data_IF_190548292716
#
_entry.id   IF_190548292716
#
_cell.length_a   1.000
_cell.length_b   1.000
_cell.length_c   1.000
_cell.angle_alpha   90.00
_cell.angle_beta   90.00
_cell.angle_gamma   90.00
#
_symmetry.space_group_name_H-M   'P 1'
#
loop_
_entity.id
_entity.type
_entity.pdbx_description
1 polymer ?
#
# COMPACT_ATOMS: atom_id res chain seq x y z
N UNK A 1 -20.19 6.98 -38.82
CA UNK A 1 -20.08 6.24 -37.56
C UNK A 1 -19.61 7.48 -36.49
N UNK A 2 -20.52 8.09 -35.49
CA UNK A 2 -20.19 8.26 -34.44
C UNK A 2 -19.58 7.56 -33.29
N UNK A 3 -18.52 7.06 -33.43
CA UNK A 3 -18.05 5.96 -32.08
C UNK A 3 -18.56 6.75 -30.39
N UNK A 4 -18.33 8.25 -30.52
CA UNK A 4 -19.10 8.74 -28.89
C UNK A 4 -20.67 9.13 -29.25
N UNK A 5 -21.78 8.51 -29.67
CA UNK A 5 -22.96 8.89 -29.25
C UNK A 5 -23.17 8.82 -27.70
N UNK A 6 -24.23 10.30 -27.25
CA UNK A 6 -24.31 10.21 -25.89
C UNK A 6 -25.35 9.66 -25.50
N UNK A 7 -26.17 7.98 -26.48
CA UNK A 7 -26.60 6.91 -25.70
C UNK A 7 -25.69 6.23 -25.82
N UNK A 8 -24.38 6.33 -26.18
CA UNK A 8 -23.61 4.90 -25.48
C UNK A 8 -23.01 5.26 -24.78
N UNK A 9 -22.56 6.82 -24.41
CA UNK A 9 -22.15 7.07 -22.98
C UNK A 9 -23.21 6.93 -21.95
N UNK A 10 -24.62 7.40 -22.09
CA UNK A 10 -25.19 7.31 -21.27
C UNK A 10 -25.63 5.33 -20.60
N UNK A 11 -25.74 4.91 -21.57
CA UNK A 11 -26.00 3.16 -21.76
C UNK A 11 -25.11 3.01 -20.69
N UNK A 12 -23.80 2.78 -21.44
CA UNK A 12 -22.08 2.26 -20.83
C UNK A 12 -22.19 2.59 -19.44
N UNK A 13 -22.25 4.50 -18.78
CA UNK A 13 -21.88 4.80 -17.67
C UNK A 13 -22.63 4.19 -16.60
N UNK A 14 -24.50 4.00 -16.72
CA UNK A 14 -25.43 3.44 -16.22
C UNK A 14 -25.21 2.22 -16.13
N UNK A 15 -24.82 1.41 -16.78
CA UNK A 15 -24.24 -0.17 -16.42
C UNK A 15 -22.70 -0.19 -15.67
N UNK A 16 -21.95 0.87 -15.81
CA UNK A 16 -20.71 0.98 -15.67
C UNK A 16 -20.99 0.90 -13.61
N UNK A 17 -21.54 2.32 -13.26
CA UNK A 17 -22.04 2.77 -12.43
C UNK A 17 -22.41 1.44 -11.16
N UNK A 18 -23.31 1.12 -11.54
CA UNK A 18 -24.40 -0.02 -11.00
C UNK A 18 -23.37 -1.77 -10.79
N UNK A 19 -22.60 -1.97 -11.97
CA UNK A 19 -21.51 -2.42 -12.01
C UNK A 19 -20.26 -2.64 -10.79
N UNK A 20 -20.31 -1.66 -10.72
CA UNK A 20 -19.48 -0.74 -10.04
C UNK A 20 -19.43 -0.99 -8.54
N UNK A 21 -20.62 -0.31 -8.46
CA UNK A 21 -21.45 -0.27 -7.10
C UNK A 21 -21.97 -1.75 -6.73
N UNK A 22 -22.05 -2.69 -7.20
CA UNK A 22 -22.21 -4.22 -7.69
C UNK A 22 -21.17 -4.63 -6.52
N UNK A 23 -19.99 -4.59 -7.52
CA UNK A 23 -18.56 -5.08 -6.90
C UNK A 23 -18.18 -4.34 -6.07
N UNK A 24 -18.06 -3.60 -5.67
CA UNK A 24 -17.71 -2.53 -4.28
C UNK A 24 -18.15 -3.05 -3.01
N UNK A 25 -19.58 -3.59 -3.10
CA UNK A 25 -20.22 -3.62 -2.54
C UNK A 25 -20.02 -5.29 -1.92
N UNK A 26 -20.20 -6.00 -2.88
CA UNK A 26 -19.24 -7.27 -2.33
C UNK A 26 -18.18 -7.67 -2.22
N UNK A 27 -16.74 -6.46 -2.67
CA UNK A 27 -16.00 -7.10 -1.72
C UNK A 27 -15.46 -5.80 -0.67
N UNK A 28 -16.49 -4.96 -0.47
CA UNK A 28 -16.30 -3.38 1.35
C UNK A 28 -15.32 -4.80 2.32
N UNK A 29 -16.15 -5.93 2.54
CA UNK A 29 -15.71 -6.39 3.65
C UNK A 29 -14.25 -6.38 3.55
N UNK A 30 -13.57 -7.16 2.07
CA UNK A 30 -12.07 -7.39 1.57
C UNK A 30 -11.17 -6.41 1.76
N UNK A 31 -11.53 -4.80 1.52
CA UNK A 31 -10.49 -4.08 1.73
C UNK A 31 -9.73 -3.61 2.99
N UNK A 32 -10.42 -4.18 3.99
CA UNK A 32 -9.32 -3.66 4.97
C UNK A 32 -8.79 -4.68 5.40
N UNK A 33 -8.59 -5.89 5.13
CA UNK A 33 -7.76 -7.31 4.62
C UNK A 33 -6.33 -6.52 4.24
N UNK A 34 -6.59 -5.85 3.05
CA UNK A 34 -5.83 -5.56 2.30
C UNK A 34 -4.32 -4.12 2.06
N UNK A 35 -5.19 -3.27 2.77
CA UNK A 35 -4.40 -2.17 3.36
C UNK A 35 -3.89 -2.23 4.65
N UNK A 36 -3.75 -3.72 5.41
CA UNK A 36 -2.27 -3.61 6.14
C UNK A 36 -1.35 -3.46 5.39
N UNK A 37 -1.17 -2.37 6.05
CA UNK A 37 0.98 -2.00 5.51
C UNK A 37 1.27 -3.31 6.32
N UNK A 38 1.79 -4.16 5.84
CA UNK A 38 2.71 -5.32 6.19
C UNK A 38 4.47 -5.07 5.97
N UNK A 39 4.73 -4.15 7.33
CA UNK A 39 5.94 -3.93 7.74
C UNK A 39 6.94 -5.03 7.24
N UNK A 40 8.20 -5.36 6.32
CA UNK A 40 8.89 -6.18 6.39
C UNK A 40 9.72 -6.45 7.66
N UNK A 41 10.33 -7.29 8.16
CA UNK A 41 10.27 -8.04 8.96
C UNK A 41 12.14 -6.96 9.13
N UNK A 42 12.06 -6.50 10.25
CA UNK A 42 13.43 -5.68 10.41
C UNK A 42 14.53 -6.40 10.76
N UNK A 43 15.79 -6.60 9.56
CA UNK A 43 16.48 -6.93 9.54
C UNK A 43 17.03 -6.93 10.52
N UNK A 44 17.97 -8.23 11.41
CA UNK A 44 18.56 -8.63 12.36
C UNK A 44 19.69 -7.62 12.42
N UNK A 45 20.39 -6.61 13.24
CA UNK A 45 20.95 -5.42 13.58
C UNK A 45 22.18 -6.39 13.68
N UNK A 46 23.26 -6.04 13.15
CA UNK A 46 24.55 -6.87 12.93
C UNK A 46 25.03 -5.43 14.06
N UNK A 47 25.76 -6.04 15.04
CA UNK A 47 26.49 -5.06 15.99
C UNK A 47 28.12 -4.82 15.44
N UNK A 48 28.23 -3.85 15.87
CA UNK A 48 29.72 -3.24 14.74
C UNK A 48 30.91 -4.12 16.21
N UNK A 49 31.81 -4.71 15.09
CA UNK A 49 32.89 -5.45 15.96
C UNK A 49 33.71 -4.79 16.44
N UNK A 50 34.59 -5.22 17.99
CA UNK A 50 35.02 -4.53 18.37
C UNK A 50 36.01 -3.26 17.91
N UNK A 51 36.68 -3.56 17.22
CA UNK A 51 37.53 -2.60 16.14
C UNK A 51 36.71 -1.48 16.41
N UNK A 52 36.09 -1.24 15.83
CA UNK A 52 35.25 -0.07 15.63
C UNK A 52 34.34 0.68 17.16
N UNK A 53 34.03 0.17 17.89
CA UNK A 53 34.14 0.93 19.11
C UNK A 53 35.04 1.73 19.75
N UNK A 54 35.04 3.22 19.74
CA UNK A 54 35.91 4.10 20.30
C UNK A 54 35.51 3.97 22.21
N UNK A 55 36.82 3.47 22.74
CA UNK A 55 36.92 3.43 24.20
C UNK A 55 36.71 4.90 24.27
N UNK A 56 36.30 5.39 25.29
CA UNK A 56 36.32 6.52 25.72
C UNK A 56 37.55 6.69 26.57
N UNK A 57 38.36 7.65 25.62
CA UNK A 57 39.20 8.24 26.46
C UNK A 57 39.50 8.33 28.55
N UNK A 58 40.30 7.76 28.47
CA UNK A 58 40.76 7.30 30.18
C UNK A 58 40.87 8.70 30.55
N UNK A 59 40.30 9.96 30.85
CA UNK A 59 39.96 10.81 32.13
C UNK A 59 41.60 10.98 32.90
N UNK A 60 42.53 11.54 32.86
CA UNK A 60 43.26 11.21 33.89
C UNK A 60 43.13 11.92 35.16
N UNK A 61 43.53 11.46 35.97
CA UNK A 61 43.30 11.65 37.46
C UNK A 61 43.95 12.52 38.39
#
# INVERSE_FOLDING_TARGET
MRLFSSDLFRNFSIGFVLGALLVAGVNAQGWDREFTARAAPMPERVEPSAEFLIAPDKVPQ
#
